data_IF_038477084876
#
_entry.id   IF_038477084876
#
_cell.length_a   1.000
_cell.length_b   1.000
_cell.length_c   1.000
_cell.angle_alpha   90.00
_cell.angle_beta   90.00
_cell.angle_gamma   90.00
#
_symmetry.space_group_name_H-M   'P 1'
#
loop_
_entity.id
_entity.type
_entity.pdbx_description
1 polymer ?
#
# COMPACT_ATOMS: atom_id res chain seq x y z
N UNK A 1 41.48 5.96 -22.51
CA UNK A 1 41.72 4.41 -22.28
C UNK A 1 40.64 3.91 -20.72
N UNK A 2 41.50 5.07 -19.96
CA UNK A 2 41.05 4.92 -18.39
C UNK A 2 39.60 6.02 -18.11
N UNK A 3 39.86 6.89 -18.94
CA UNK A 3 38.10 7.85 -19.15
C UNK A 3 37.21 7.19 -19.51
N UNK A 4 37.32 5.74 -20.28
CA UNK A 4 36.13 5.07 -21.37
C UNK A 4 36.01 4.31 -20.17
N UNK A 5 36.77 3.38 -19.19
CA UNK A 5 36.39 2.63 -18.25
C UNK A 5 35.79 3.75 -17.37
N UNK A 6 36.08 4.34 -16.58
CA UNK A 6 35.33 5.18 -15.33
C UNK A 6 34.38 5.61 -16.32
N UNK A 7 34.37 6.25 -17.05
CA UNK A 7 32.82 6.75 -17.61
C UNK A 7 31.97 5.15 -17.58
N UNK A 8 31.75 4.17 -18.19
CA UNK A 8 31.27 2.81 -17.89
C UNK A 8 31.41 2.72 -16.36
N UNK A 9 32.02 2.49 -15.70
CA UNK A 9 31.84 2.21 -14.38
C UNK A 9 30.94 3.17 -13.71
N UNK A 10 30.62 4.12 -14.01
CA UNK A 10 30.33 5.56 -12.77
C UNK A 10 28.79 5.46 -13.85
N UNK A 11 28.31 4.95 -14.74
CA UNK A 11 26.72 4.77 -15.59
C UNK A 11 26.63 3.36 -14.96
N UNK A 12 27.07 2.38 -14.57
CA UNK A 12 26.74 0.97 -13.86
C UNK A 12 26.24 1.63 -12.79
N UNK A 13 27.14 2.23 -11.75
CA UNK A 13 26.66 2.65 -10.55
C UNK A 13 25.63 3.56 -10.44
N UNK A 14 25.29 4.34 -11.26
CA UNK A 14 24.10 5.59 -11.00
C UNK A 14 23.17 4.73 -11.53
N UNK A 15 23.15 3.89 -12.68
CA UNK A 15 21.91 2.93 -12.75
C UNK A 15 21.39 1.83 -11.88
N UNK A 16 22.78 1.02 -10.89
CA UNK A 16 22.12 0.39 -9.82
C UNK A 16 21.80 1.06 -8.79
N UNK A 17 22.40 2.25 -8.53
CA UNK A 17 21.82 3.07 -7.53
C UNK A 17 20.60 3.65 -7.59
N UNK A 18 19.80 3.91 -9.07
CA UNK A 18 18.81 3.88 -9.69
C UNK A 18 17.21 2.86 -9.46
N UNK A 19 18.40 2.02 -9.70
CA UNK A 19 17.27 0.32 -9.42
C UNK A 19 17.37 -0.05 -8.30
N UNK A 20 17.86 0.11 -7.08
CA UNK A 20 18.00 0.09 -5.57
C UNK A 20 17.42 0.80 -5.25
N UNK A 21 16.90 2.34 -5.51
CA UNK A 21 16.71 3.61 -5.01
C UNK A 21 14.88 4.32 -5.07
N UNK A 22 15.26 4.08 -6.35
CA UNK A 22 14.27 4.73 -7.62
C UNK A 22 12.81 3.71 -7.56
N UNK A 23 13.22 2.67 -7.98
CA UNK A 23 12.42 1.56 -7.70
C UNK A 23 11.20 1.32 -6.89
N UNK A 24 12.50 1.13 -5.58
CA UNK A 24 11.82 0.71 -4.63
C UNK A 24 10.70 1.66 -3.94
N UNK A 25 11.00 3.15 -4.35
CA UNK A 25 9.69 4.17 -4.08
C UNK A 25 8.65 4.23 -5.02
N UNK A 26 8.77 3.45 -5.97
CA UNK A 26 7.21 3.43 -6.76
C UNK A 26 6.98 1.90 -6.39
N UNK A 27 7.13 1.35 -5.89
CA UNK A 27 7.00 -0.10 -5.49
C UNK A 27 5.93 -0.01 -4.07
N UNK A 28 6.23 0.73 -3.06
CA UNK A 28 5.23 0.75 -2.30
C UNK A 28 4.19 1.42 -2.40
N UNK A 29 4.14 2.35 -3.64
CA UNK A 29 2.51 2.71 -4.02
C UNK A 29 1.77 1.61 -5.13
N UNK A 30 2.42 0.65 -5.38
CA UNK A 30 2.49 -0.69 -6.28
C UNK A 30 1.80 -1.63 -5.73
N UNK A 31 1.86 -1.94 -4.99
CA UNK A 31 1.00 -2.83 -3.44
C UNK A 31 -0.86 -2.78 -3.23
N UNK A 32 -1.11 -1.87 -4.52
CA UNK A 32 -2.53 -1.46 -4.58
C UNK A 32 -3.14 -2.91 -5.09
N UNK A 33 -3.00 -4.26 -4.58
CA UNK A 33 -3.28 -5.48 -4.81
C UNK A 33 -2.81 -6.28 -3.83
N UNK A 34 -2.66 -6.36 -2.52
CA UNK A 34 -2.06 -7.17 -1.79
C UNK A 34 -3.42 -7.37 -1.45
N UNK A 35 -4.03 -8.55 -0.86
CA UNK A 35 -5.50 -8.82 -0.28
C UNK A 35 -5.64 -8.18 1.08
N UNK A 36 -6.30 -7.34 0.69
CA UNK A 36 -6.78 -6.40 1.81
C UNK A 36 -7.13 -6.86 2.88
N UNK A 37 -7.05 -7.04 3.91
CA UNK A 37 -7.60 -7.44 5.07
C UNK A 37 -9.07 -7.64 5.39
N UNK A 38 -10.16 -8.74 5.27
CA UNK A 38 -11.03 -8.44 5.31
C UNK A 38 -11.87 -7.33 6.20
N UNK A 39 -11.24 -6.95 7.60
CA UNK A 39 -11.22 -5.85 8.43
C UNK A 39 -10.60 -4.49 8.07
N UNK A 40 -10.48 -4.66 6.74
CA UNK A 40 -9.93 -3.33 6.16
C UNK A 40 -10.84 -2.98 5.02
N UNK A 41 -11.51 -3.84 4.45
CA UNK A 41 -12.73 -3.45 3.59
C UNK A 41 -13.68 -2.28 4.05
N UNK A 42 -13.31 -1.26 2.45
CA UNK A 42 -14.35 -0.31 2.96
C UNK A 42 -16.11 -0.74 3.12
N UNK A 43 -16.55 -1.82 2.67
CA UNK A 43 -17.97 -2.46 2.29
C UNK A 43 -18.14 -2.98 3.63
N UNK A 44 -16.83 -3.58 4.46
CA UNK A 44 -17.12 -4.43 5.68
C UNK A 44 -17.32 -3.32 6.92
N UNK A 45 -16.52 -2.62 6.90
CA UNK A 45 -16.90 -1.16 7.68
C UNK A 45 -17.91 -0.63 7.97
N UNK A 46 -18.88 -0.45 6.39
CA UNK A 46 -20.16 0.16 6.23
C UNK A 46 -21.40 -0.72 6.65
N UNK A 47 -20.94 -1.71 6.85
CA UNK A 47 -22.33 -2.78 6.98
C UNK A 47 -21.68 -3.39 8.39
N UNK A 48 -20.68 -2.81 9.36
CA UNK A 48 -20.65 -3.05 10.42
C UNK A 48 -21.56 -1.55 11.62
N UNK A 49 -21.16 -0.39 10.63
CA UNK A 49 -21.81 0.90 11.30
C UNK A 49 -23.19 0.92 10.81
N UNK A 50 -24.12 0.30 9.96
CA UNK A 50 -25.71 0.00 9.63
C UNK A 50 -26.02 -1.24 11.01
N UNK A 51 -25.44 -1.78 11.33
CA UNK A 51 -25.20 -3.01 12.11
C UNK A 51 -25.46 -2.59 13.71
N UNK A 52 -24.61 -1.38 13.48
CA UNK A 52 -24.53 -0.58 15.48
C UNK A 52 -25.79 0.16 15.13
N UNK A 53 -25.78 1.24 14.06
CA UNK A 53 -26.71 2.10 13.87
C UNK A 53 -28.22 1.23 14.17
N UNK A 54 -28.35 0.07 13.80
CA UNK A 54 -30.03 -0.53 13.97
C UNK A 54 -30.13 -1.54 15.55
N UNK A 55 -28.66 -2.05 16.25
CA UNK A 55 -28.91 -2.19 17.66
C UNK A 55 -29.11 -1.23 18.43
N UNK A 56 -28.15 0.06 18.31
CA UNK A 56 -28.95 0.84 19.62
C UNK A 56 -30.44 1.36 19.38
N UNK A 57 -31.21 1.21 17.68
CA UNK A 57 -32.02 1.70 17.90
C UNK A 57 -33.33 0.45 18.08
N UNK A 58 -33.33 -0.61 18.20
CA UNK A 58 -33.89 -2.06 18.52
C UNK A 58 -34.06 -2.35 20.20
N UNK A 59 -33.49 -1.78 21.23
CA UNK A 59 -33.52 -2.30 22.52
C UNK A 59 -33.88 -1.35 23.40
N UNK A 60 -35.31 -1.17 22.90
CA UNK A 60 -36.43 -1.19 24.70
C UNK A 60 -36.89 -2.09 24.70
N UNK A 61 -36.58 -3.28 25.62
CA UNK A 61 -37.16 -4.16 26.01
C UNK A 61 -38.58 -3.57 27.03
N UNK A 62 -39.59 -3.24 26.02
CA UNK A 62 -40.81 -2.79 27.27
C UNK A 62 -40.89 -4.73 27.56
N UNK A 63 -40.32 -4.98 29.25
CA UNK A 63 -41.43 -5.64 29.73
C UNK A 63 -41.29 -5.09 31.37
#
# INVERSE_FOLDING_TARGET
MLYLLAAVGAITVGVLLWRAFGVQAASVSSRQGGTIAPDDDPEFLRRLDEHRKRGDAGDDPKS
#
